data_IF_674070955214
#
_entry.id   IF_674070955214
#
_cell.length_a   1.000
_cell.length_b   1.000
_cell.length_c   1.000
_cell.angle_alpha   90.00
_cell.angle_beta   90.00
_cell.angle_gamma   90.00
#
_symmetry.space_group_name_H-M   'P 1'
#
loop_
_entity.id
_entity.type
_entity.pdbx_description
1 polymer ?
#
# COMPACT_ATOMS: atom_id res chain seq x y z
N UNK A 1 30.79 -12.19 -9.72
CA UNK A 1 29.28 -13.23 -9.10
C UNK A 1 29.11 -12.85 -7.59
N UNK A 2 28.24 -11.49 -7.47
CA UNK A 2 28.16 -11.25 -6.18
C UNK A 2 27.32 -12.38 -4.86
N UNK A 3 28.02 -12.50 -4.09
CA UNK A 3 27.35 -13.48 -3.45
C UNK A 3 25.89 -13.24 -2.98
N UNK A 4 25.25 -14.24 -3.38
CA UNK A 4 23.32 -14.00 -2.87
C UNK A 4 23.32 -13.60 -1.67
N UNK A 5 22.56 -12.71 -1.08
CA UNK A 5 21.95 -12.04 -0.04
C UNK A 5 22.18 -12.84 1.02
N UNK A 6 22.24 -12.62 2.14
CA UNK A 6 22.30 -14.00 3.19
C UNK A 6 20.99 -13.58 3.68
N UNK A 7 20.30 -14.69 3.67
CA UNK A 7 18.60 -14.54 3.70
C UNK A 7 18.57 -14.82 5.49
N UNK A 8 19.44 -15.19 6.22
CA UNK A 8 19.54 -15.65 7.44
C UNK A 8 19.17 -14.50 8.58
N UNK A 9 19.16 -12.98 7.89
CA UNK A 9 19.05 -11.83 8.45
C UNK A 9 18.27 -11.14 8.54
N UNK A 10 17.33 -10.81 9.34
CA UNK A 10 16.41 -9.86 9.34
C UNK A 10 16.31 -8.49 8.52
N UNK A 11 15.41 -8.04 8.27
CA UNK A 11 15.71 -6.80 6.83
C UNK A 11 14.57 -5.84 6.95
N UNK A 12 14.16 -4.79 6.45
CA UNK A 12 13.73 -3.53 6.49
C UNK A 12 12.59 -3.88 5.51
N UNK A 13 11.42 -3.03 5.71
CA UNK A 13 10.54 -3.04 4.64
C UNK A 13 11.47 -2.94 2.97
N UNK A 14 12.00 -1.16 3.25
CA UNK A 14 12.91 -0.81 2.00
C UNK A 14 13.72 -2.05 1.67
N UNK A 15 14.63 -2.95 2.39
CA UNK A 15 15.60 -3.75 2.01
C UNK A 15 14.35 -4.83 1.20
N UNK A 16 13.24 -5.50 1.69
CA UNK A 16 12.28 -6.46 1.33
C UNK A 16 11.59 -6.25 -0.29
N UNK A 17 11.86 -4.58 -0.53
CA UNK A 17 11.22 -4.08 -1.92
C UNK A 17 12.59 -4.13 -2.92
N UNK A 18 13.99 -4.15 -2.25
CA UNK A 18 15.05 -3.90 -3.29
C UNK A 18 15.57 -5.27 -3.29
N UNK A 19 14.62 -6.77 -2.13
CA UNK A 19 15.08 -7.86 -2.81
C UNK A 19 14.09 -8.47 -3.52
N UNK A 20 12.85 -7.90 -3.51
CA UNK A 20 11.90 -8.53 -4.63
C UNK A 20 12.21 -7.74 -5.48
N UNK A 21 12.51 -6.66 -6.00
CA UNK A 21 13.13 -6.42 -7.78
C UNK A 21 13.99 -6.79 -8.02
N UNK A 22 15.09 -7.17 -7.04
CA UNK A 22 16.24 -7.89 -7.61
C UNK A 22 15.80 -9.29 -7.99
N UNK A 23 14.83 -10.14 -7.35
CA UNK A 23 14.47 -11.44 -7.48
C UNK A 23 13.78 -11.15 -9.18
N UNK A 24 12.76 -10.32 -9.23
CA UNK A 24 12.08 -10.67 -10.49
C UNK A 24 13.17 -10.24 -12.06
N UNK A 25 13.99 -9.24 -11.43
CA UNK A 25 15.00 -8.81 -12.31
C UNK A 25 16.14 -9.82 -12.69
N UNK A 26 16.50 -11.21 -12.13
CA UNK A 26 16.74 -11.76 -12.07
C UNK A 26 16.53 -13.40 -12.82
N UNK A 27 15.01 -13.37 -12.39
CA UNK A 27 14.13 -14.57 -13.59
C UNK A 27 13.76 -14.14 -14.08
N UNK A 28 12.78 -12.52 -14.94
CA UNK A 28 12.04 -12.22 -15.84
C UNK A 28 13.43 -10.80 -16.27
N UNK A 29 13.64 -11.18 -17.91
CA UNK A 29 14.03 -10.09 -18.89
C UNK A 29 13.47 -8.80 -18.77
N UNK A 30 12.50 -9.17 -18.74
CA UNK A 30 11.23 -7.64 -19.47
C UNK A 30 10.98 -7.17 -18.60
N UNK A 31 11.27 -7.81 -17.31
CA UNK A 31 11.17 -6.67 -15.91
C UNK A 31 12.24 -5.40 -15.53
N UNK A 32 12.15 -4.36 -15.80
CA UNK A 32 12.70 -2.88 -15.87
C UNK A 32 12.15 -1.95 -14.90
N UNK A 33 13.58 -1.10 -14.37
CA UNK A 33 13.14 -0.32 -12.94
C UNK A 33 13.36 0.86 -13.91
N UNK A 34 13.00 1.99 -13.33
CA UNK A 34 12.54 3.28 -14.08
C UNK A 34 12.17 4.51 -12.89
N UNK A 35 12.98 5.52 -13.29
CA UNK A 35 12.58 6.54 -12.09
C UNK A 35 13.28 7.62 -11.78
N UNK A 36 12.89 9.07 -11.36
CA UNK A 36 14.27 9.92 -11.19
C UNK A 36 15.33 8.86 -10.02
N UNK A 37 16.65 9.28 -10.21
CA UNK A 37 17.48 8.53 -9.32
C UNK A 37 17.26 7.35 -9.11
N UNK A 38 17.13 6.68 -9.54
CA UNK A 38 17.02 5.07 -9.40
C UNK A 38 17.90 4.15 -9.95
N UNK A 39 18.41 5.10 -10.26
CA UNK A 39 19.93 3.88 -10.95
C UNK A 39 21.39 4.09 -10.18
N UNK A 40 21.96 4.91 -10.33
CA UNK A 40 23.32 5.38 -9.75
C UNK A 40 22.72 5.85 -8.07
N UNK A 41 22.15 6.33 -7.95
CA UNK A 41 22.20 6.88 -6.21
C UNK A 41 20.80 5.65 -6.03
N UNK A 42 20.06 4.97 -6.67
CA UNK A 42 19.80 3.95 -6.08
C UNK A 42 18.16 4.65 -5.44
N UNK A 43 17.55 5.28 -5.84
CA UNK A 43 16.32 6.34 -5.80
C UNK A 43 16.98 6.73 -4.13
N UNK A 44 15.77 8.07 -4.03
CA UNK A 44 15.42 9.20 -2.79
C UNK A 44 15.88 8.34 -1.34
N UNK A 45 14.90 6.97 -1.51
CA UNK A 45 14.74 5.96 -0.28
C UNK A 45 15.56 5.25 -0.30
N UNK A 46 16.51 4.72 -1.41
CA UNK A 46 17.45 3.71 -1.57
C UNK A 46 16.73 2.18 -1.46
N UNK A 47 15.53 2.16 -2.38
CA UNK A 47 14.85 1.31 -2.87
C UNK A 47 15.58 0.54 -3.49
N UNK A 48 15.94 0.82 -4.66
CA UNK A 48 17.13 0.29 -6.10
C UNK A 48 18.30 0.54 -5.87
N UNK A 49 18.85 0.49 -4.59
CA UNK A 49 20.39 0.59 -4.20
C UNK A 49 21.38 -0.42 -4.96
N UNK A 50 22.13 -0.62 -5.28
CA UNK A 50 22.82 -1.41 -6.16
C UNK A 50 22.19 -1.81 -7.58
N UNK A 51 20.81 -2.05 -7.66
CA UNK A 51 20.72 -2.77 -8.64
C UNK A 51 21.14 -2.57 -10.16
N UNK A 52 21.46 -1.22 -10.40
CA UNK A 52 22.49 -0.54 -11.73
C UNK A 52 23.15 -1.45 -11.69
N UNK A 53 23.98 -1.31 -11.00
CA UNK A 53 25.27 -2.28 -10.82
C UNK A 53 25.43 -4.13 -11.39
N UNK A 54 24.04 -4.24 -10.70
CA UNK A 54 23.96 -5.61 -10.88
C UNK A 54 23.41 -6.07 -12.27
N UNK A 55 22.43 -5.10 -12.75
CA UNK A 55 21.16 -5.39 -14.12
C UNK A 55 21.75 -4.26 -15.20
N UNK A 56 22.60 -3.39 -14.89
CA UNK A 56 22.90 -2.87 -16.37
C UNK A 56 22.04 -1.35 -16.29
N UNK A 57 22.56 -0.13 -16.92
CA UNK A 57 21.68 1.03 -16.90
C UNK A 57 20.43 0.57 -17.97
N UNK A 58 20.79 -0.31 -19.05
CA UNK A 58 19.36 -0.39 -19.95
C UNK A 58 18.10 -1.55 -19.05
N UNK A 59 18.36 -1.99 -17.85
CA UNK A 59 17.17 -2.33 -17.20
C UNK A 59 16.90 -1.32 -15.62
N UNK A 60 17.86 -0.34 -15.04
CA UNK A 60 17.58 0.17 -14.41
C UNK A 60 17.77 1.55 -15.10
N UNK A 61 16.73 2.78 -15.38
CA UNK A 61 17.00 3.45 -15.84
C UNK A 61 16.49 5.10 -15.09
N UNK A 62 17.75 6.13 -15.41
CA UNK A 62 17.32 7.25 -14.27
C UNK A 62 16.42 7.65 -15.85
N UNK A 63 15.38 8.89 -15.49
CA UNK A 63 14.54 9.75 -16.31
C UNK A 63 15.23 10.93 -16.06
N UNK A 64 14.70 11.86 -16.62
CA UNK A 64 14.45 13.14 -16.23
C UNK A 64 13.45 13.36 -15.34
N UNK A 65 13.54 14.25 -14.43
CA UNK A 65 12.19 14.91 -13.26
C UNK A 65 11.27 15.40 -13.87
N UNK A 66 10.57 14.28 -14.45
CA UNK A 66 9.33 14.91 -15.21
C UNK A 66 8.35 13.44 -14.99
N UNK A 67 7.12 13.54 -14.24
CA UNK A 67 6.62 12.59 -14.01
C UNK A 67 5.26 12.00 -15.04
N UNK A 68 5.15 13.09 -15.87
CA UNK A 68 4.37 12.86 -17.09
C UNK A 68 5.66 11.96 -18.29
N UNK A 69 6.33 12.61 -18.46
CA UNK A 69 7.88 11.56 -19.17
C UNK A 69 7.41 9.95 -18.21
N UNK A 70 7.75 10.14 -16.84
CA UNK A 70 8.39 8.31 -16.80
C UNK A 70 6.43 7.74 -16.77
N UNK A 71 5.44 8.33 -16.29
CA UNK A 71 4.05 7.81 -16.79
C UNK A 71 3.89 6.93 -18.06
N UNK A 72 4.21 8.21 -19.25
CA UNK A 72 4.07 8.09 -20.25
C UNK A 72 5.45 6.74 -20.99
N UNK A 73 6.37 6.86 -20.62
CA UNK A 73 7.51 5.78 -21.02
C UNK A 73 7.18 4.41 -20.15
N UNK A 74 6.07 4.57 -18.96
CA UNK A 74 6.10 3.18 -18.73
C UNK A 74 5.25 2.49 -19.18
N UNK A 75 4.30 3.56 -19.74
CA UNK A 75 2.54 2.63 -20.66
C UNK A 75 3.26 1.99 -21.88
N UNK A 76 4.31 3.21 -22.26
CA UNK A 76 4.89 2.73 -23.65
C UNK A 76 5.70 1.52 -24.04
N UNK A 77 6.33 0.81 -22.76
CA UNK A 77 7.17 0.16 -22.37
C UNK A 77 6.43 -1.27 -22.19
N UNK A 78 4.96 -1.46 -21.19
CA UNK A 78 4.41 -2.42 -21.02
C UNK A 78 3.70 -2.84 -22.22
N UNK A 79 3.51 -1.46 -23.48
CA UNK A 79 2.47 -1.97 -24.45
C UNK A 79 3.35 -2.78 -25.27
N UNK A 80 4.79 -2.81 -25.30
CA UNK A 80 6.00 -3.53 -26.03
C UNK A 80 6.34 -4.86 -25.71
N UNK A 81 5.63 -5.29 -24.60
CA UNK A 81 5.76 -6.38 -23.75
C UNK A 81 6.95 -6.56 -22.69
N UNK A 82 7.66 -5.37 -22.42
CA UNK A 82 7.98 -5.20 -20.93
C UNK A 82 7.02 -5.21 -19.70
N UNK A 83 7.67 -5.56 -18.68
CA UNK A 83 7.17 -5.35 -17.35
C UNK A 83 8.26 -4.13 -16.76
N UNK A 84 7.90 -2.56 -16.76
CA UNK A 84 8.12 -1.61 -15.75
C UNK A 84 7.83 -1.71 -14.85
N UNK A 85 8.69 -1.44 -13.73
CA UNK A 85 8.54 -1.14 -12.34
C UNK A 85 8.64 0.39 -12.17
N UNK A 86 7.97 1.27 -12.32
CA UNK A 86 8.19 2.72 -11.93
C UNK A 86 8.46 3.36 -10.78
N UNK A 87 8.95 4.46 -10.46
CA UNK A 87 9.20 5.16 -9.37
C UNK A 87 9.10 6.41 -9.21
N UNK A 88 7.41 6.66 -8.82
CA UNK A 88 7.52 8.45 -8.36
C UNK A 88 7.89 8.36 -6.93
N UNK A 89 8.67 9.55 -6.81
CA UNK A 89 9.34 9.79 -5.22
C UNK A 89 8.52 10.48 -4.35
N UNK A 90 7.49 10.82 -4.74
CA UNK A 90 6.48 10.63 -3.20
C UNK A 90 4.98 10.63 -4.05
N UNK A 91 4.05 10.31 -3.17
CA UNK A 91 2.72 10.42 -3.30
C UNK A 91 2.17 11.67 -4.18
N UNK A 92 2.16 12.87 -3.74
CA UNK A 92 1.94 14.32 -3.98
C UNK A 92 2.60 14.41 -5.42
N UNK A 93 3.19 13.95 -5.96
CA UNK A 93 3.79 13.85 -7.65
C UNK A 93 3.41 13.04 -8.51
N UNK A 94 2.47 12.58 -8.07
CA UNK A 94 1.69 11.31 -8.99
C UNK A 94 0.52 12.31 -9.47
N UNK A 95 0.45 13.71 -9.05
CA UNK A 95 -0.90 14.05 -10.09
C UNK A 95 -0.60 14.30 -11.66
N UNK A 96 0.20 14.87 -12.19
CA UNK A 96 0.76 14.40 -13.32
C UNK A 96 0.55 13.26 -14.12
N UNK A 97 1.07 12.09 -13.89
CA UNK A 97 0.90 11.20 -14.02
C UNK A 97 -0.84 10.42 -14.45
N UNK A 98 -1.77 10.85 -13.40
CA UNK A 98 -2.96 10.48 -13.65
C UNK A 98 -3.55 10.08 -14.86
N UNK A 99 -3.04 11.22 -15.94
CA UNK A 99 -3.63 10.91 -17.65
C UNK A 99 -3.36 9.71 -17.71
N UNK A 100 -1.84 9.29 -17.83
CA UNK A 100 -1.36 8.31 -18.23
C UNK A 100 -1.89 6.95 -17.64
N UNK A 101 -2.64 7.09 -16.13
CA UNK A 101 -2.76 5.40 -15.77
C UNK A 101 -4.33 5.55 -16.01
N UNK A 102 -4.83 6.25 -15.51
CA UNK A 102 -6.77 6.65 -16.19
C UNK A 102 -7.26 6.26 -17.34
N UNK A 103 -6.18 7.12 -18.27
CA UNK A 103 -6.60 7.63 -19.63
C UNK A 103 -6.05 5.99 -20.59
N UNK A 104 -5.06 6.03 -20.62
CA UNK A 104 -3.95 4.57 -21.16
C UNK A 104 -3.84 3.56 -20.27
N UNK A 105 -2.99 3.33 -19.05
CA UNK A 105 -2.88 2.46 -18.62
C UNK A 105 -3.93 1.12 -18.56
N UNK A 106 -4.64 1.65 -17.61
CA UNK A 106 -6.38 1.02 -17.14
C UNK A 106 -7.21 0.05 -18.25
N UNK A 107 -7.04 1.12 -19.57
CA UNK A 107 -8.10 0.97 -20.52
C UNK A 107 -7.31 0.23 -21.73
N UNK A 108 -6.38 -0.13 -21.92
CA UNK A 108 -5.62 -0.94 -22.62
C UNK A 108 -6.39 -1.98 -22.71
N UNK A 109 -6.12 -3.02 -21.84
CA UNK A 109 -7.05 -4.24 -21.84
C UNK A 109 -8.66 -4.20 -22.63
N UNK A 110 -9.61 -3.08 -22.16
CA UNK A 110 -10.49 -3.05 -22.71
C UNK A 110 -11.08 -2.50 -24.12
N UNK A 111 -10.11 -1.39 -24.32
CA UNK A 111 -9.93 -0.87 -25.90
C UNK A 111 -9.17 -2.03 -26.87
N UNK A 112 -8.82 -2.26 -26.77
CA UNK A 112 -7.96 -3.28 -27.30
C UNK A 112 -8.57 -5.35 -27.44
N UNK A 113 -10.07 -5.25 -26.59
CA UNK A 113 -10.36 -6.31 -26.19
C UNK A 113 -9.74 -7.35 -26.10
N UNK A 114 -9.05 -7.62 -25.21
CA UNK A 114 -7.66 -8.76 -24.70
C UNK A 114 -7.11 -8.43 -24.88
N UNK A 115 -6.41 -8.17 -26.24
CA UNK A 115 -5.16 -8.38 -26.89
C UNK A 115 -4.44 -7.61 -26.29
N UNK A 116 -4.29 -6.40 -25.96
CA UNK A 116 -2.73 -6.13 -25.10
C UNK A 116 -3.13 -5.98 -23.55
N UNK A 117 -2.36 -6.28 -22.78
CA UNK A 117 -2.28 -5.71 -21.46
C UNK A 117 -1.19 -4.70 -21.14
N UNK A 118 -1.25 -3.72 -19.76
CA UNK A 118 -0.71 -3.39 -19.21
C UNK A 118 0.22 -3.58 -18.19
N UNK A 119 1.22 -4.29 -17.84
CA UNK A 119 2.00 -4.94 -16.90
C UNK A 119 2.63 -4.44 -16.59
N UNK A 120 2.30 -2.92 -15.90
CA UNK A 120 3.20 -2.00 -15.17
C UNK A 120 2.74 -1.90 -13.53
N UNK A 121 4.12 -1.83 -12.75
CA UNK A 121 4.05 -1.53 -11.43
C UNK A 121 4.35 0.36 -11.57
N UNK A 122 3.57 0.63 -10.71
CA UNK A 122 3.87 2.54 -10.20
C UNK A 122 4.41 2.18 -8.82
N UNK A 123 5.48 2.59 -8.55
CA UNK A 123 5.77 2.01 -6.87
C UNK A 123 6.03 3.74 -6.17
N UNK A 124 5.33 3.91 -5.39
CA UNK A 124 5.14 5.29 -4.93
C UNK A 124 5.23 5.14 -3.23
N UNK A 125 6.36 5.84 -2.29
CA UNK A 125 6.58 6.24 -1.45
C UNK A 125 5.08 6.90 -0.69
N UNK A 126 4.49 6.55 0.51
CA UNK A 126 3.38 7.12 0.55
C UNK A 126 3.32 7.29 1.94
N UNK A 127 2.59 8.24 2.25
CA UNK A 127 1.65 8.87 3.50
C UNK A 127 2.67 9.52 4.28
N UNK A 128 2.09 10.27 5.57
CA UNK A 128 2.96 11.02 6.62
C UNK A 128 3.87 10.40 7.44
N UNK A 129 4.07 11.30 8.22
CA UNK A 129 5.10 10.42 9.64
C UNK A 129 6.63 10.68 9.34
N UNK A 130 6.93 10.93 8.35
CA UNK A 130 8.56 11.43 8.65
C UNK A 130 9.38 12.48 8.12
N UNK A 131 7.98 13.76 8.93
CA UNK A 131 8.46 14.95 8.86
C UNK A 131 8.69 15.79 7.46
N UNK A 132 8.52 15.31 6.52
CA UNK A 132 8.42 16.40 5.45
C UNK A 132 7.67 17.61 5.33
N UNK A 133 7.81 18.00 3.83
CA UNK A 133 6.71 19.08 3.71
C UNK A 133 5.21 18.63 3.13
N UNK A 134 4.46 18.95 3.25
CA UNK A 134 2.96 18.59 3.16
C UNK A 134 2.55 17.68 1.87
N UNK A 135 3.34 18.27 0.38
CA UNK A 135 3.19 17.75 -0.41
C UNK A 135 3.89 16.25 -0.73
N UNK A 136 4.68 16.34 0.50
CA UNK A 136 5.20 15.05 0.63
C UNK A 136 4.91 13.57 1.47
N UNK A 137 3.61 14.10 1.94
CA UNK A 137 3.26 13.36 3.05
C UNK A 137 2.25 12.93 3.32
N UNK A 138 1.35 13.49 1.51
CA UNK A 138 0.47 12.54 1.45
C UNK A 138 -0.37 11.11 1.67
N UNK A 139 -1.73 11.16 1.29
CA UNK A 139 -2.95 10.14 1.48
C UNK A 139 -3.73 10.11 0.78
N UNK A 140 -3.22 10.05 -0.80
CA UNK A 140 -4.22 10.06 -1.73
C UNK A 140 -4.62 8.89 -2.55
N UNK A 141 -4.49 7.83 -1.69
CA UNK A 141 -4.65 6.60 -2.42
C UNK A 141 -6.28 6.45 -2.90
N UNK A 142 -7.08 6.99 -2.36
CA UNK A 142 -8.55 7.14 -2.40
C UNK A 142 -8.92 7.90 -3.87
N UNK A 143 -8.35 8.27 -4.36
CA UNK A 143 -8.35 8.89 -5.86
C UNK A 143 -7.86 7.89 -7.09
N UNK A 144 -7.52 6.91 -6.25
CA UNK A 144 -6.86 6.00 -7.30
C UNK A 144 -8.04 4.57 -7.31
N UNK A 145 -8.56 3.86 -5.96
CA UNK A 145 -9.08 3.32 -5.51
C UNK A 145 -10.52 3.62 -6.38
N UNK A 146 -11.19 4.12 -7.30
CA UNK A 146 -12.02 4.83 -7.95
C UNK A 146 -12.03 4.17 -9.19
N UNK A 147 -10.77 4.10 -9.46
CA UNK A 147 -10.48 3.82 -11.25
C UNK A 147 -10.69 2.32 -11.52
N UNK A 148 -11.31 2.14 -12.14
CA UNK A 148 -11.48 0.46 -12.70
C UNK A 148 -10.55 -0.32 -13.58
N UNK A 149 -10.30 -1.46 -13.47
CA UNK A 149 -8.92 -1.93 -13.86
C UNK A 149 -7.65 -1.85 -13.18
N UNK A 150 -7.59 -1.17 -12.36
CA UNK A 150 -6.28 -0.58 -11.28
C UNK A 150 -6.42 -1.34 -10.06
N UNK A 151 -5.24 -1.92 -9.77
CA UNK A 151 -5.06 -2.17 -8.56
C UNK A 151 -4.32 -1.67 -7.85
N UNK A 152 -4.72 -1.14 -6.68
CA UNK A 152 -3.92 -0.15 -5.42
C UNK A 152 -3.77 -1.16 -4.12
N UNK A 153 -2.10 -1.13 -4.14
CA UNK A 153 -1.93 -2.09 -3.14
C UNK A 153 -1.07 -1.37 -2.20
N UNK A 154 -1.35 -1.86 -0.80
CA UNK A 154 -0.28 -1.16 0.04
C UNK A 154 0.11 -2.20 1.45
N UNK A 155 1.15 -2.34 1.33
CA UNK A 155 1.79 -3.49 1.76
C UNK A 155 2.48 -2.71 3.52
N UNK A 156 2.48 -3.67 4.79
CA UNK A 156 2.09 -3.31 6.03
C UNK A 156 3.50 -3.84 6.75
N UNK A 157 4.31 -4.11 6.06
CA UNK A 157 5.30 -5.37 7.05
C UNK A 157 6.02 -5.38 5.56
N UNK A 158 7.87 -5.78 6.16
CA UNK A 158 8.77 -6.31 5.43
C UNK A 158 8.46 -7.56 4.24
N UNK A 159 7.77 -8.77 5.19
CA UNK A 159 6.93 -9.74 4.29
C UNK A 159 5.81 -9.67 3.47
N UNK A 160 5.46 -8.64 3.91
CA UNK A 160 4.35 -8.55 2.75
C UNK A 160 4.76 -7.77 1.67
N UNK A 161 5.62 -6.76 1.93
CA UNK A 161 6.13 -5.72 0.87
C UNK A 161 6.95 -6.79 -0.81
N UNK A 162 7.89 -7.68 0.02
CA UNK A 162 8.05 -8.70 -0.46
C UNK A 162 7.58 -9.26 -1.65
N UNK A 163 6.66 -10.14 -0.70
CA UNK A 163 5.32 -10.74 -1.66
C UNK A 163 4.69 -10.45 -2.10
N UNK A 164 3.85 -9.67 -1.69
CA UNK A 164 2.87 -8.27 -2.36
C UNK A 164 3.69 -7.21 -3.80
N UNK A 165 4.84 -7.21 -3.75
CA UNK A 165 5.54 -7.05 -4.62
C UNK A 165 5.87 -7.54 -5.87
N UNK A 166 6.59 -8.88 -5.74
CA UNK A 166 6.28 -9.68 -6.74
C UNK A 166 5.28 -10.06 -7.39
N UNK A 167 3.90 -10.47 -6.94
CA UNK A 167 2.56 -10.73 -7.17
C UNK A 167 1.89 -9.29 -8.05
N UNK A 168 2.20 -8.03 -7.61
CA UNK A 168 2.29 -6.84 -8.30
C UNK A 168 3.13 -7.22 -9.91
N UNK A 169 4.35 -7.57 -9.76
CA UNK A 169 4.86 -7.52 -11.31
C UNK A 169 4.70 -8.31 -12.22
N UNK A 170 4.05 -9.45 -11.26
CA UNK A 170 3.88 -10.43 -12.38
C UNK A 170 1.75 -10.49 -12.52
N UNK A 171 1.41 -9.45 -12.47
CA UNK A 171 0.15 -9.14 -12.61
C UNK A 171 0.41 -8.46 -14.06
N UNK A 172 -0.92 -8.99 -14.90
CA UNK A 172 -1.00 -8.28 -16.40
C UNK A 172 -1.72 -7.25 -16.54
N UNK A 173 -2.12 -6.49 -15.40
CA UNK A 173 -2.53 -5.26 -15.62
C UNK A 173 -2.01 -4.25 -14.27
N UNK A 174 -2.27 -3.19 -14.21
CA UNK A 174 -1.74 -1.90 -13.82
C UNK A 174 -1.61 -2.37 -12.64
N UNK A 175 -0.55 -2.20 -11.91
CA UNK A 175 -0.84 -1.75 -10.26
C UNK A 175 -0.20 -0.37 -9.59
N UNK A 176 -0.80 0.39 -8.97
CA UNK A 176 -0.02 0.96 -7.78
C UNK A 176 0.37 -0.03 -6.65
N UNK A 177 1.49 0.42 -6.11
CA UNK A 177 1.64 0.24 -5.29
C UNK A 177 2.66 1.28 -4.37
N UNK A 178 1.74 1.55 -3.08
CA UNK A 178 2.33 2.50 -2.37
C UNK A 178 2.62 1.99 -1.15
N UNK A 179 3.73 2.51 -0.81
CA UNK A 179 4.67 1.93 -0.04
C UNK A 179 4.94 2.86 1.27
N UNK A 180 4.24 2.53 2.53
CA UNK A 180 4.29 3.09 3.60
C UNK A 180 5.99 3.81 4.39
N UNK A 181 6.27 4.55 4.25
CA UNK A 181 7.77 5.40 4.14
C UNK A 181 8.05 5.22 5.52
N UNK A 182 6.93 5.84 6.68
CA UNK A 182 7.08 6.20 8.22
C UNK A 182 7.83 4.71 8.28
N UNK A 183 7.60 3.24 8.14
CA UNK A 183 7.30 2.00 8.56
C UNK A 183 8.52 1.33 7.40
N UNK A 184 9.20 2.01 6.51
CA UNK A 184 10.55 1.90 5.70
C UNK A 184 11.67 0.97 6.48
N UNK A 185 12.09 1.93 7.60
CA UNK A 185 13.12 1.26 8.50
C UNK A 185 12.63 1.34 10.28
N UNK A 186 11.19 1.18 10.06
CA UNK A 186 11.18 1.08 11.61
C UNK A 186 11.31 -0.57 12.47
N UNK A 187 10.88 -1.52 11.50
CA UNK A 187 11.27 -2.74 12.16
C UNK A 187 11.90 -3.98 10.99
N UNK A 188 12.47 -4.90 11.15
CA UNK A 188 12.69 -6.13 10.27
C UNK A 188 12.24 -7.16 10.87
N UNK A 189 12.05 -8.20 9.70
CA UNK A 189 11.43 -9.20 9.46
C UNK A 189 12.43 -10.57 9.12
N UNK A 190 12.16 -11.59 9.02
CA UNK A 190 12.78 -12.57 8.49
C UNK A 190 12.11 -12.71 6.99
N UNK A 191 12.81 -12.31 5.95
CA UNK A 191 12.39 -12.43 4.76
C UNK A 191 13.06 -13.23 3.77
N UNK A 192 12.19 -14.19 3.52
CA UNK A 192 12.96 -15.67 2.49
C UNK A 192 13.25 -14.93 0.84
N UNK A 193 14.54 -15.14 0.64
CA UNK A 193 14.34 -14.84 -1.29
C UNK A 193 14.27 -16.11 -2.05
N UNK A 194 13.11 -16.22 -2.01
CA UNK A 194 12.76 -17.64 -2.60
C UNK A 194 11.30 -17.38 -3.65
N UNK A 195 10.73 -16.23 -3.93
CA UNK A 195 10.05 -15.85 -4.81
C UNK A 195 8.97 -16.07 -4.46
N UNK A 196 8.28 -16.50 -3.43
CA UNK A 196 6.89 -16.79 -2.74
C UNK A 196 6.64 -15.32 -3.15
N UNK A 197 5.29 -15.38 -3.82
CA UNK A 197 4.21 -14.19 -3.84
C UNK A 197 3.25 -14.69 -3.17
N UNK A 198 3.06 -13.17 -2.74
CA UNK A 198 1.80 -13.41 -1.48
C UNK A 198 0.40 -13.14 -2.67
N UNK A 199 -0.84 -13.64 -2.24
CA UNK A 199 -2.06 -13.21 -2.81
C UNK A 199 -2.58 -12.09 -2.91
N UNK A 200 -2.82 -11.17 -3.68
CA UNK A 200 -3.40 -9.98 -3.96
C UNK A 200 -4.60 -10.82 -3.80
N UNK A 201 -5.42 -8.64 -3.71
CA UNK A 201 -6.68 -8.95 -3.77
C UNK A 201 -7.64 -9.58 -2.30
N UNK A 202 -6.94 -9.93 -1.55
CA UNK A 202 -7.18 -10.33 -0.02
C UNK A 202 -6.87 -9.88 1.21
N UNK A 203 -8.21 -9.96 1.90
CA UNK A 203 -7.11 -8.94 3.41
C UNK A 203 -6.83 -9.95 3.97
N UNK A 204 -6.00 -9.58 5.23
CA UNK A 204 -4.86 -10.27 5.99
C UNK A 204 -5.30 -10.24 7.25
N UNK A 205 -6.19 -11.54 8.58
CA UNK A 205 -6.48 -11.05 9.94
C UNK A 205 -4.66 -11.42 10.66
N UNK A 206 -4.70 -10.46 10.96
CA UNK A 206 -3.03 -10.35 12.07
C UNK A 206 -3.16 -10.43 13.13
N UNK A 207 -4.53 -10.80 13.88
CA UNK A 207 -5.14 -10.99 15.08
C UNK A 207 -6.50 -11.20 15.53
N UNK A 208 -7.01 -12.69 15.91
CA UNK A 208 -8.37 -13.00 15.87
C UNK A 208 -8.97 -12.17 17.04
N UNK A 209 -9.93 -11.50 17.07
CA UNK A 209 -11.05 -11.29 17.91
C UNK A 209 -12.34 -11.38 18.20
N UNK A 210 -12.93 -11.51 19.02
CA UNK A 210 -14.36 -11.32 19.30
C UNK A 210 -15.18 -9.97 19.36
N UNK A 211 -14.90 -9.39 20.10
CA UNK A 211 -15.69 -7.64 20.05
C UNK A 211 -16.11 -7.08 19.23
N UNK A 212 -15.10 -6.53 18.61
CA UNK A 212 -15.14 -5.97 17.55
C UNK A 212 -13.87 -6.12 16.47
N UNK A 213 -13.99 -5.20 15.45
CA UNK A 213 -13.09 -5.45 14.27
C UNK A 213 -12.48 -4.28 14.05
N UNK A 214 -11.40 -3.96 13.71
CA UNK A 214 -10.44 -3.02 13.18
C UNK A 214 -10.00 -3.58 11.73
N UNK A 215 -10.22 -2.58 11.21
CA UNK A 215 -10.01 -2.50 9.59
C UNK A 215 -8.74 -1.53 9.36
N UNK A 216 -7.74 -1.68 8.78
CA UNK A 216 -6.58 -1.01 8.65
C UNK A 216 -5.70 -1.36 7.11
N UNK A 217 -4.77 -0.83 7.06
CA UNK A 217 -4.00 -1.04 5.81
C UNK A 217 -2.64 0.13 6.25
N UNK A 218 -1.55 -0.51 5.84
CA UNK A 218 0.07 0.26 5.20
C UNK A 218 0.63 0.52 6.59
N UNK A 219 0.79 2.03 6.95
CA UNK A 219 1.56 2.17 8.21
C UNK A 219 0.70 2.11 9.32
N UNK A 220 -0.60 2.81 9.35
CA UNK A 220 -1.96 2.32 10.61
C UNK A 220 -1.75 0.87 11.10
N UNK A 221 -1.44 -0.31 10.12
CA UNK A 221 -1.40 -1.63 10.83
C UNK A 221 -1.06 -1.85 12.56
N UNK A 222 0.37 -0.93 12.12
CA UNK A 222 1.27 -0.66 13.64
C UNK A 222 0.44 -0.42 14.84
N UNK A 223 -0.13 1.07 14.71
CA UNK A 223 -0.82 1.50 15.82
C UNK A 223 -2.42 0.93 16.07
N UNK A 224 -2.81 -0.08 14.95
CA UNK A 224 -3.98 -0.80 15.40
C UNK A 224 -3.63 -2.18 16.34
N UNK A 225 -2.60 -2.32 15.80
CA UNK A 225 -2.20 -3.81 16.82
C UNK A 225 -1.84 -3.23 17.90
N UNK A 226 -1.11 -2.08 18.34
CA UNK A 226 -1.02 -1.78 19.59
C UNK A 226 -2.28 -1.35 20.54
N UNK A 227 -2.79 -0.76 19.75
CA UNK A 227 -4.53 -0.83 20.05
C UNK A 227 -5.28 -1.52 20.55
N UNK A 228 -5.18 -2.72 19.83
CA UNK A 228 -5.75 -3.89 20.16
C UNK A 228 -4.98 -5.00 21.48
N UNK A 229 -3.43 -4.21 21.56
CA UNK A 229 -3.20 -4.96 22.75
C UNK A 229 -3.68 -4.21 23.69
N UNK A 230 -3.64 -2.79 23.78
CA UNK A 230 -4.25 -2.27 24.97
C UNK A 230 -5.56 -2.31 25.31
N UNK A 231 -6.55 -2.70 24.29
CA UNK A 231 -7.99 -3.08 24.73
C UNK A 231 -8.27 -4.36 25.12
N UNK A 232 -7.53 -5.22 24.76
CA UNK A 232 -7.49 -6.64 25.39
C UNK A 232 -6.99 -6.69 27.05
N UNK A 233 -6.11 -5.66 26.95
CA UNK A 233 -5.40 -5.26 28.85
C UNK A 233 -6.90 -4.70 29.62
N UNK A 234 -8.07 -4.27 28.75
CA UNK A 234 -9.11 -4.23 29.10
C UNK A 234 -9.97 -4.55 29.90
N UNK A 235 -9.85 -6.21 28.67
CA UNK A 235 -10.80 -7.19 28.60
C UNK A 235 -11.73 -7.05 27.45
N UNK A 236 -11.29 -6.09 26.29
CA UNK A 236 -12.04 -6.01 24.99
C UNK A 236 -11.05 -6.92 24.11
N UNK A 237 -11.47 -7.84 23.46
CA UNK A 237 -10.88 -8.70 22.11
C UNK A 237 -10.96 -7.91 20.75
N UNK A 238 -10.24 -7.20 20.22
CA UNK A 238 -9.98 -6.83 18.95
C UNK A 238 -8.96 -7.77 18.21
N UNK A 239 -10.02 -8.01 16.80
CA UNK A 239 -9.54 -8.23 15.24
C UNK A 239 -9.17 -7.64 14.37
N UNK A 240 -7.80 -7.35 14.54
CA UNK A 240 -7.03 -6.92 13.22
C UNK A 240 -7.15 -7.09 11.53
N UNK A 241 -8.21 -6.43 11.18
CA UNK A 241 -7.51 -6.71 9.64
C UNK A 241 -6.86 -5.95 9.17
N UNK A 242 -5.54 -6.36 8.09
CA UNK A 242 -4.93 -5.46 7.26
C UNK A 242 -5.32 -5.79 5.60
N UNK A 243 -6.01 -4.52 5.47
CA UNK A 243 -6.59 -4.86 4.09
C UNK A 243 -5.88 -5.03 2.45
N UNK A 244 -4.29 -4.10 3.21
CA UNK A 244 -3.13 -4.82 2.32
C UNK A 244 -3.53 -4.32 0.89
N UNK A 245 -5.03 -4.91 -0.40
CA UNK A 245 -5.12 -4.32 -1.81
C UNK A 245 -6.43 -3.80 -1.42
N UNK A 246 -6.20 -2.39 -1.41
CA UNK A 246 -7.38 -1.60 -1.49
C UNK A 246 -8.46 -1.89 -2.36
N UNK A 247 -8.18 -1.81 -3.80
CA UNK A 247 -8.56 -2.10 -5.04
C UNK A 247 -8.04 -3.39 -6.16
N UNK A 248 -9.09 -4.48 -6.29
CA UNK A 248 -10.23 -4.68 -5.54
C UNK A 248 -9.72 -5.05 -4.16
N UNK A 249 -11.22 -4.42 -3.62
CA UNK A 249 -11.68 -4.66 -2.45
C UNK A 249 -11.82 -6.16 -1.61
N UNK A 250 -11.26 -6.75 -1.09
CA UNK A 250 -11.79 -8.60 -0.11
C UNK A 250 -12.79 -8.16 0.78
N UNK A 251 -13.94 -7.66 0.75
CA UNK A 251 -14.83 -7.10 1.49
C UNK A 251 -15.50 -8.04 2.29
N UNK A 252 -15.26 -9.37 1.49
CA UNK A 252 -16.26 -10.38 1.86
C UNK A 252 -15.50 -10.92 3.63
N UNK A 253 -14.04 -10.97 3.68
CA UNK A 253 -13.60 -11.05 5.06
C UNK A 253 -14.03 -9.82 6.09
N UNK A 254 -13.53 -8.85 5.55
CA UNK A 254 -14.06 -7.73 6.46
C UNK A 254 -15.56 -8.05 7.11
N UNK A 255 -16.65 -8.36 6.11
CA UNK A 255 -17.88 -8.74 6.57
C UNK A 255 -18.34 -9.66 7.33
N UNK A 256 -17.45 -10.88 7.05
CA UNK A 256 -17.81 -12.13 7.77
C UNK A 256 -17.01 -11.95 9.40
N UNK A 257 -16.30 -11.24 9.26
CA UNK A 257 -15.59 -10.32 10.89
C UNK A 257 -16.46 -9.86 11.43
N UNK A 258 -17.09 -8.63 10.68
CA UNK A 258 -18.37 -7.63 11.18
C UNK A 258 -19.53 -8.93 12.16
N UNK A 259 -19.94 -9.89 10.97
CA UNK A 259 -20.89 -10.28 11.36
C UNK A 259 -20.84 -11.33 12.56
N UNK A 260 -19.71 -11.60 12.99
CA UNK A 260 -19.07 -12.09 14.15
C UNK A 260 -18.61 -11.37 15.69
N UNK A 261 -18.18 -9.82 14.90
CA UNK A 261 -18.06 -9.43 16.09
C UNK A 261 -19.07 -8.16 16.27
N UNK A 262 -19.78 -8.13 15.27
CA UNK A 262 -21.19 -7.14 15.87
C UNK A 262 -20.30 -5.38 15.83
N UNK A 263 -19.57 -5.34 15.67
CA UNK A 263 -18.79 -3.48 15.59
C UNK A 263 -17.66 -3.41 14.36
N UNK A 264 -17.43 -2.18 14.30
CA UNK A 264 -16.59 -1.95 13.34
C UNK A 264 -16.06 -0.55 13.58
N UNK A 265 -14.51 -0.51 13.92
CA UNK A 265 -13.67 0.71 13.76
C UNK A 265 -12.79 0.41 12.58
N UNK A 266 -12.76 1.34 11.57
CA UNK A 266 -11.78 1.79 10.08
C UNK A 266 -11.07 2.40 10.65
N UNK A 267 -9.58 2.41 10.83
CA UNK A 267 -8.67 3.02 10.60
C UNK A 267 -7.62 3.43 9.44
N UNK A 268 -7.30 4.64 8.94
CA UNK A 268 -6.13 4.96 7.87
C UNK A 268 -6.09 6.78 7.90
N UNK A 269 -4.89 7.22 7.25
CA UNK A 269 -4.06 8.38 7.14
C UNK A 269 -4.92 9.20 6.44
N UNK A 270 -5.42 8.88 5.44
CA UNK A 270 -5.87 10.35 4.27
C UNK A 270 -7.32 10.56 4.99
N UNK A 271 -7.50 11.92 4.64
CA UNK A 271 -8.83 12.84 5.26
C UNK A 271 -9.63 11.99 5.48
N UNK A 272 -11.14 12.38 6.55
CA UNK A 272 -11.76 11.60 6.20
C UNK A 272 -13.21 12.04 5.50
N UNK A 273 -12.95 12.89 5.16
CA UNK A 273 -13.97 13.41 3.44
C UNK A 273 -13.53 12.38 2.23
N UNK A 274 -14.48 11.63 1.93
CA UNK A 274 -14.09 10.88 0.58
C UNK A 274 -12.56 9.60 0.91
N UNK A 275 -12.42 9.81 1.93
CA UNK A 275 -11.49 8.80 2.14
C UNK A 275 -11.95 6.83 2.30
N UNK A 276 -11.16 6.18 1.51
CA UNK A 276 -11.38 5.27 1.39
C UNK A 276 -12.33 4.41 2.54
N UNK A 277 -11.97 4.56 3.85
CA UNK A 277 -12.66 4.04 4.72
C UNK A 277 -13.76 4.55 4.79
N UNK A 278 -14.43 5.54 3.92
CA UNK A 278 -16.15 5.50 3.97
C UNK A 278 -16.86 4.89 2.92
N UNK A 279 -16.18 4.04 2.12
CA UNK A 279 -16.66 3.02 0.62
C UNK A 279 -17.15 2.05 2.12
N UNK A 280 -15.91 1.67 2.69
CA UNK A 280 -15.68 0.55 3.58
C UNK A 280 -17.11 0.79 4.46
N UNK A 281 -17.16 1.82 5.32
CA UNK A 281 -18.56 2.28 6.02
C UNK A 281 -19.47 1.95 5.43
N UNK A 282 -19.95 2.32 3.79
CA UNK A 282 -21.03 2.64 3.04
C UNK A 282 -21.77 1.12 2.95
N UNK A 283 -20.53 -0.04 2.37
CA UNK A 283 -20.61 -1.45 1.78
C UNK A 283 -21.09 -2.03 3.34
N UNK A 284 -20.39 -1.60 4.69
CA UNK A 284 -20.98 -2.36 6.05
C UNK A 284 -22.68 -2.27 6.11
N UNK A 285 -22.70 -0.40 5.94
CA UNK A 285 -24.15 -0.21 6.14
C UNK A 285 -25.50 -0.69 5.17
N UNK A 286 -24.86 -1.32 4.15
CA UNK A 286 -25.65 -2.20 2.72
C UNK A 286 -25.78 -3.37 3.06
N UNK A 287 -24.85 -3.84 3.47
CA UNK A 287 -24.25 -4.98 3.12
C UNK A 287 -24.58 -6.27 4.56
N UNK A 288 -24.48 -5.15 5.71
CA UNK A 288 -24.31 -5.73 6.82
C UNK A 288 -24.79 -4.90 8.17
N UNK A 289 -26.15 -3.77 7.86
CA UNK A 289 -26.81 -3.66 8.73
C UNK A 289 -27.66 -4.04 9.87
N UNK A 290 -27.53 -5.48 9.66
CA UNK A 290 -29.04 -6.12 10.75
C UNK A 290 -27.88 -6.81 11.80
N UNK A 291 -26.46 -7.00 11.23
CA UNK A 291 -25.29 -7.39 12.14
C UNK A 291 -24.67 -6.58 12.90
N UNK A 292 -25.04 -5.15 12.77
CA UNK A 292 -24.19 -4.23 13.71
C UNK A 292 -24.82 -3.47 14.55
N UNK A 293 -24.35 -3.64 16.01
CA UNK A 293 -24.72 -3.35 17.37
C UNK A 293 -24.87 -1.72 17.25
N UNK A 294 -23.64 -1.32 16.45
CA UNK A 294 -23.18 0.17 16.91
C UNK A 294 -22.92 0.82 15.63
N UNK A 295 -22.92 1.98 15.10
CA UNK A 295 -22.49 3.19 14.22
C UNK A 295 -21.01 2.52 13.58
N UNK A 296 -20.42 2.34 12.43
CA UNK A 296 -19.46 1.97 12.02
C UNK A 296 -18.21 3.21 12.21
N UNK A 297 -17.33 3.52 13.20
CA UNK A 297 -16.58 4.83 13.36
C UNK A 297 -15.27 4.59 12.55
N UNK A 298 -14.67 6.03 11.99
CA UNK A 298 -13.89 6.09 10.48
C UNK A 298 -12.57 6.91 11.65
N UNK A 299 -11.24 6.14 12.20
CA UNK A 299 -10.34 7.06 12.93
C UNK A 299 -9.44 7.00 11.54
N UNK A 300 -9.08 8.91 11.33
CA UNK A 300 -8.39 9.27 10.37
C UNK A 300 -7.22 10.32 10.57
N UNK A 301 -7.27 10.74 9.63
CA UNK A 301 -6.58 12.04 9.50
C UNK A 301 -7.80 13.20 9.65
N UNK A 302 -7.21 14.52 9.54
CA UNK A 302 -8.44 15.67 9.23
C UNK A 302 -8.83 16.12 8.23
N UNK A 303 -9.40 16.83 7.67
CA UNK A 303 -9.72 17.52 6.50
C UNK A 303 -8.97 18.85 6.30
N UNK A 304 -7.54 18.29 6.28
CA UNK A 304 -6.65 19.82 6.13
C UNK A 304 -5.58 18.86 5.30
N UNK A 305 -4.78 19.75 5.05
CA UNK A 305 -3.21 19.03 4.96
C UNK A 305 -2.71 18.88 5.97
N UNK A 306 -1.57 17.77 5.71
CA UNK A 306 -0.69 17.38 6.59
C UNK A 306 -0.07 18.34 7.59
N UNK A 307 -0.40 19.03 8.73
CA UNK A 307 0.96 19.68 9.00
C UNK A 307 2.33 19.54 9.47
N UNK A 308 2.78 20.85 9.16
CA UNK A 308 4.32 20.71 9.39
C UNK A 308 5.10 20.30 10.81
N UNK A 309 5.94 19.20 10.88
CA UNK A 309 7.10 19.21 11.75
C UNK A 309 6.50 18.69 13.46
N UNK A 310 5.96 19.86 13.70
CA UNK A 310 5.54 19.34 15.34
C UNK A 310 4.01 18.80 15.19
N UNK A 311 3.43 19.02 14.31
CA UNK A 311 1.74 18.76 14.44
C UNK A 311 1.61 16.85 13.88
N UNK A 312 2.43 16.93 12.86
CA UNK A 312 2.49 15.80 12.02
C UNK A 312 1.75 14.72 12.78
N UNK A 313 2.68 14.02 13.89
CA UNK A 313 1.74 13.19 14.87
C UNK A 313 0.80 13.31 15.04
N UNK A 314 0.21 14.76 14.84
CA UNK A 314 -1.22 14.77 15.88
C UNK A 314 -2.20 14.81 14.71
N UNK A 315 -1.65 14.83 13.75
CA UNK A 315 -2.78 14.40 12.69
C UNK A 315 -2.78 12.88 12.12
N UNK A 316 -1.86 12.70 12.35
CA UNK A 316 -2.16 10.81 12.15
C UNK A 316 -2.87 10.03 13.23
N UNK A 317 -3.68 9.35 12.74
CA UNK A 317 -4.12 8.17 13.78
C UNK A 317 -3.30 7.57 14.69
N UNK A 318 -3.62 8.02 16.06
CA UNK A 318 -2.86 7.24 17.02
C UNK A 318 -3.66 5.91 18.00
N UNK A 319 -2.74 5.71 18.65
CA UNK A 319 -3.20 4.64 19.14
C UNK A 319 -4.35 4.60 20.27
N UNK A 320 -4.56 6.22 21.04
CA UNK A 320 -5.37 6.65 21.89
C UNK A 320 -6.93 6.88 21.25
N UNK A 321 -6.88 7.58 19.85
CA UNK A 321 -7.60 7.78 19.14
C UNK A 321 -8.28 6.39 18.54
N UNK A 322 -7.87 5.65 18.38
CA UNK A 322 -8.68 4.44 18.07
C UNK A 322 -8.94 3.47 19.13
N UNK A 323 -8.99 3.34 20.43
CA UNK A 323 -8.68 3.10 22.16
C UNK A 323 -9.90 3.74 21.98
N UNK A 324 -10.31 4.95 21.80
CA UNK A 324 -11.07 5.76 22.29
C UNK A 324 -12.48 5.34 21.11
N UNK A 325 -12.28 5.39 20.51
CA UNK A 325 -13.02 4.88 18.94
C UNK A 325 -13.73 3.31 19.58
N UNK A 326 -12.94 2.56 19.55
CA UNK A 326 -12.96 1.22 19.87
C UNK A 326 -14.40 1.24 21.24
N UNK A 327 -14.04 1.73 22.11
CA UNK A 327 -14.66 2.13 23.20
C UNK A 327 -15.82 2.35 23.61
N UNK A 328 -15.98 3.29 22.82
CA UNK A 328 -17.42 3.85 21.81
C UNK A 328 -18.17 3.08 21.17
N UNK A 329 -17.99 2.13 20.28
CA UNK A 329 -18.57 1.08 19.53
C UNK A 329 -18.94 0.52 20.84
N UNK A 330 -18.06 -0.38 21.81
CA UNK A 330 -18.65 -0.91 22.54
C UNK A 330 -19.65 -0.17 23.89
N UNK A 331 -19.44 0.65 23.91
CA UNK A 331 -20.61 1.05 24.62
C UNK A 331 -21.88 1.51 24.42
N UNK A 332 -22.17 1.18 22.78
CA UNK A 332 -23.09 2.12 21.71
C UNK A 332 -24.18 1.04 22.02
N UNK A 333 -24.06 -0.17 22.01
CA UNK A 333 -24.81 -1.48 22.08
C UNK A 333 -25.17 -2.32 23.12
#
# INVERSE_FOLDING_TARGET
MSAAPDTSAPITLIEAITQALAYEMRTDESVVVLGEDVGVNGGVFRATAGLQQIFGSERVLDTPLDETTIAGLTVGLASQGMKPVAEAQFDGFMYPMVDFIVCHAVRMRYRTRGRLTCPMVLRVPWGGGIRAPEHHSEANESIFTNVPGLRVVLPSSPARAYGLLLAAIREPDPVIFFEPKRIYRQYKELVPDDGEALPLDVCYTLRDGTDLTLVTWGAQVKETLEAAEKLAGEGISAEVIDVATLRPLDFATIAESVARTHRCVIVHEAPKTAGFGAEIAARLAEECMYDLHAPVIRVTGYDTHIPLFRLEMKYLPSVDRIVTAAKRVMAAG
#
